data_IF_070011291122
#
_entry.id   IF_070011291122
#
_cell.length_a   1.000
_cell.length_b   1.000
_cell.length_c   1.000
_cell.angle_alpha   90.00
_cell.angle_beta   90.00
_cell.angle_gamma   90.00
#
_symmetry.space_group_name_H-M   'P 1'
#
loop_
_entity.id
_entity.type
_entity.pdbx_description
1 polymer ?
#
# COMPACT_ATOMS: atom_id res chain seq x y z
N UNK A 1 -10.05 -13.78 22.00
CA UNK A 1 -10.16 -12.41 21.12
C UNK A 1 -9.29 -11.42 20.46
N UNK A 2 -8.82 -10.92 19.43
CA UNK A 2 -7.66 -10.97 18.54
C UNK A 2 -8.64 -9.00 19.06
N UNK A 3 -8.05 -8.17 19.59
CA UNK A 3 -8.26 -6.74 19.23
C UNK A 3 -8.45 -6.02 17.70
N UNK A 4 -9.53 -6.00 17.26
CA UNK A 4 -9.48 -5.34 16.59
C UNK A 4 -8.74 -4.25 16.65
N UNK A 5 -7.45 -3.35 15.68
CA UNK A 5 -7.45 -2.01 15.78
C UNK A 5 -8.60 -1.00 15.25
N UNK A 6 -8.60 -0.52 16.06
CA UNK A 6 -9.87 0.58 16.02
C UNK A 6 -9.46 1.67 15.43
N UNK A 7 -9.24 1.70 14.06
CA UNK A 7 -8.67 2.50 12.86
C UNK A 7 -9.89 3.72 12.56
N UNK A 8 -9.59 4.65 12.66
CA UNK A 8 -11.16 5.88 12.28
C UNK A 8 -11.26 5.68 11.16
N UNK A 9 -12.63 6.45 10.80
CA UNK A 9 -13.16 6.04 9.44
C UNK A 9 -12.34 6.86 8.28
N UNK A 10 -11.76 7.64 8.54
CA UNK A 10 -10.63 8.49 7.87
C UNK A 10 -9.42 7.94 7.94
N UNK A 11 -8.84 6.81 8.53
CA UNK A 11 -7.48 6.52 8.53
C UNK A 11 -7.42 6.23 6.25
N UNK A 12 -6.34 6.45 6.14
CA UNK A 12 -6.10 5.83 4.95
C UNK A 12 -4.94 5.20 4.61
N UNK A 13 -4.91 4.41 3.74
CA UNK A 13 -4.57 2.96 3.04
C UNK A 13 -3.91 3.06 1.77
N UNK A 14 -2.45 2.60 1.72
CA UNK A 14 -1.57 2.66 0.88
C UNK A 14 -1.33 1.33 0.64
N UNK A 15 -1.37 0.45 -0.52
CA UNK A 15 -0.61 -1.02 -0.68
C UNK A 15 0.27 -0.54 -1.91
N UNK A 16 1.72 -1.19 -1.29
CA UNK A 16 2.99 -1.64 -2.24
C UNK A 16 3.00 -3.33 -2.28
N UNK A 17 3.51 -3.53 -3.93
CA UNK A 17 4.35 -4.75 -3.40
C UNK A 17 5.87 -4.28 -3.80
N UNK A 18 6.42 -5.22 -3.04
CA UNK A 18 7.77 -5.31 -2.81
C UNK A 18 8.24 -6.35 -3.81
N UNK A 19 8.82 -6.45 -5.44
CA UNK A 19 9.37 -7.14 -6.13
C UNK A 19 10.59 -7.61 -6.48
N UNK A 20 11.66 -8.05 -6.01
CA UNK A 20 13.21 -7.78 -6.47
C UNK A 20 13.42 -6.25 -5.97
N UNK A 21 13.60 -5.58 -6.98
CA UNK A 21 14.08 -4.44 -6.88
C UNK A 21 13.07 -3.03 -7.35
N UNK A 22 11.86 -3.42 -7.62
CA UNK A 22 10.71 -3.11 -7.72
C UNK A 22 9.96 -2.70 -7.00
N UNK A 23 9.10 -1.32 -7.02
CA UNK A 23 8.46 -0.97 -5.95
C UNK A 23 6.98 -0.73 -6.70
N UNK A 24 6.13 -1.32 -6.36
CA UNK A 24 5.03 -1.45 -7.52
C UNK A 24 3.64 -0.49 -5.96
N UNK A 25 3.07 0.33 -6.58
CA UNK A 25 1.90 1.13 -5.67
C UNK A 25 0.47 0.72 -6.29
N UNK A 26 -0.73 0.27 -5.89
CA UNK A 26 -2.12 -0.24 -6.29
C UNK A 26 -2.92 1.07 -6.01
N UNK A 27 -3.76 1.22 -7.24
CA UNK A 27 -4.95 1.75 -6.42
C UNK A 27 -6.21 0.56 -6.29
N UNK A 28 -7.55 1.18 -6.12
CA UNK A 28 -8.55 0.28 -6.17
C UNK A 28 -9.22 -0.93 -6.72
N UNK A 29 -8.56 -0.75 -7.92
CA UNK A 29 -8.90 -2.62 -8.71
C UNK A 29 -8.21 -2.91 -9.74
N UNK A 30 -6.96 -3.68 -8.71
CA UNK A 30 -5.73 -4.65 -9.52
C UNK A 30 -5.18 -5.88 -8.65
N UNK A 31 -6.33 -5.97 -7.98
CA UNK A 31 -5.84 -7.17 -7.37
C UNK A 31 -5.16 -6.81 -6.00
N UNK A 32 -4.01 -7.42 -5.52
CA UNK A 32 -3.00 -7.15 -3.89
C UNK A 32 -3.67 -6.95 -2.97
N UNK A 33 -5.40 -7.36 -3.03
CA UNK A 33 -6.23 -6.56 -1.60
C UNK A 33 -6.39 -5.75 -1.84
N UNK A 34 -6.33 -4.80 -2.83
CA UNK A 34 -7.27 -4.01 -3.19
C UNK A 34 -8.60 -3.74 -3.31
N UNK A 35 -9.49 -4.47 -4.30
CA UNK A 35 -11.04 -4.62 -4.13
C UNK A 35 -11.14 -4.91 -2.59
N UNK A 36 -10.96 -5.83 -1.79
CA UNK A 36 -11.09 -5.93 -0.30
C UNK A 36 -11.05 -4.84 0.37
N UNK A 37 -10.25 -3.74 0.67
CA UNK A 37 -9.80 -2.83 1.56
C UNK A 37 -10.45 -1.54 1.02
N UNK A 38 -10.25 -1.57 -0.39
CA UNK A 38 -11.20 -0.19 -0.71
C UNK A 38 -12.56 -0.19 -1.18
N UNK A 39 -13.10 -0.87 -1.92
CA UNK A 39 -14.12 -1.09 -2.07
C UNK A 39 -15.05 -2.25 -1.10
N UNK A 40 -14.72 -3.28 -0.63
CA UNK A 40 -15.59 -4.17 0.11
C UNK A 40 -15.36 -3.79 1.51
N UNK A 41 -14.25 -3.00 2.17
CA UNK A 41 -14.41 -2.60 3.25
C UNK A 41 -14.28 -1.16 3.49
N UNK A 42 -14.54 -0.41 2.13
CA UNK A 42 -14.72 0.81 2.50
C UNK A 42 -13.73 1.62 2.97
N UNK A 43 -12.62 1.30 2.66
CA UNK A 43 -11.30 1.95 3.58
C UNK A 43 -10.73 3.47 2.57
N UNK A 44 -10.41 3.91 2.86
CA UNK A 44 -9.68 5.58 2.28
C UNK A 44 -8.67 4.83 1.66
N UNK A 45 -8.74 5.48 0.07
CA UNK A 45 -7.19 5.48 0.05
C UNK A 45 -6.67 6.89 -0.02
N UNK A 46 -5.33 7.33 0.03
CA UNK A 46 -4.49 8.34 -0.12
C UNK A 46 -4.48 9.38 -0.98
N UNK A 47 -4.57 10.65 -0.90
CA UNK A 47 -5.39 11.48 -2.11
C UNK A 47 -4.02 11.43 -3.20
N UNK A 48 -2.74 11.43 -2.84
CA UNK A 48 -1.87 10.94 -4.42
C UNK A 48 -1.81 9.80 -4.75
N UNK A 49 -2.25 8.69 -4.22
CA UNK A 49 -2.57 7.29 -4.92
C UNK A 49 -3.94 7.38 -5.55
N UNK A 50 -4.78 8.13 -4.99
CA UNK A 50 -6.03 8.16 -5.92
C UNK A 50 -5.89 8.98 -6.95
N UNK A 51 -5.23 10.18 -7.30
CA UNK A 51 -5.10 11.04 -7.99
C UNK A 51 -4.24 10.42 -9.10
N UNK A 52 -2.96 9.93 -8.74
CA UNK A 52 -1.81 10.10 -9.42
C UNK A 52 -1.93 8.10 -10.60
N UNK A 53 -2.50 7.56 -9.78
CA UNK A 53 -2.80 5.99 -10.05
C UNK A 53 -4.26 5.57 -10.98
N UNK A 54 -5.22 6.51 -11.34
CA UNK A 54 -6.53 6.72 -11.55
C UNK A 54 -6.63 6.38 -13.20
N UNK A 55 -5.62 6.94 -13.69
CA UNK A 55 -5.19 6.92 -15.15
C UNK A 55 -4.99 4.96 -15.56
N UNK A 56 -4.22 4.54 -14.74
CA UNK A 56 -3.63 2.98 -14.81
C UNK A 56 -4.40 2.03 -13.47
N UNK A 57 -4.41 2.17 -12.49
CA UNK A 57 -4.96 1.67 -11.67
C UNK A 57 -3.83 1.32 -10.31
N UNK A 58 -2.31 1.54 -11.21
CA UNK A 58 -1.59 1.08 -10.88
C UNK A 58 0.06 2.23 -10.65
N UNK A 59 1.11 1.80 -9.98
CA UNK A 59 2.17 2.76 -10.68
C UNK A 59 3.69 2.05 -10.21
N UNK A 60 4.45 1.71 -10.71
CA UNK A 60 6.05 1.68 -10.38
C UNK A 60 6.50 3.10 -9.53
N UNK A 61 7.08 2.78 -8.58
CA UNK A 61 7.83 4.60 -7.96
C UNK A 61 8.98 4.01 -6.96
N UNK A 62 10.08 5.28 -7.22
CA UNK A 62 11.48 5.04 -6.71
C UNK A 62 10.91 4.49 -5.13
N UNK A 63 12.07 4.55 -4.30
CA UNK A 63 11.96 4.24 -3.34
C UNK A 63 12.01 5.28 -2.11
N UNK A 64 12.60 6.65 -3.14
CA UNK A 64 11.82 7.92 -2.65
C UNK A 64 11.29 8.39 -2.47
N UNK A 65 9.92 7.96 -3.32
CA UNK A 65 8.80 7.78 -3.75
C UNK A 65 7.80 7.34 -2.80
N UNK A 66 8.64 6.47 -1.75
CA UNK A 66 7.48 5.77 -0.51
C UNK A 66 6.77 6.67 0.47
N UNK A 67 7.52 7.79 0.80
CA UNK A 67 7.25 8.40 1.41
C UNK A 67 5.95 9.31 0.98
N UNK A 68 6.10 10.20 -0.29
CA UNK A 68 4.96 10.82 -0.92
C UNK A 68 3.60 9.87 -0.85
N UNK A 69 4.00 8.86 -0.97
CA UNK A 69 2.57 7.95 -1.33
C UNK A 69 1.99 7.24 0.27
N UNK A 70 2.50 7.19 0.93
CA UNK A 70 2.47 6.52 2.24
C UNK A 70 1.16 7.43 2.90
N UNK A 71 0.67 6.38 3.98
CA UNK A 71 -0.83 6.81 4.41
C UNK A 71 -0.58 6.60 6.18
N UNK A 72 -1.35 6.40 6.61
CA UNK A 72 -1.57 6.10 7.86
C UNK A 72 -1.40 4.69 8.18
N UNK A 73 -1.99 3.63 7.32
CA UNK A 73 -1.49 2.26 6.94
C UNK A 73 -1.18 2.20 5.80
N UNK A 74 0.33 1.13 5.85
CA UNK A 74 1.04 0.57 4.85
C UNK A 74 0.78 -0.85 5.11
N UNK A 75 0.20 -1.24 3.40
CA UNK A 75 0.03 -2.56 3.42
C UNK A 75 1.22 -3.13 2.64
N UNK A 76 1.97 -4.17 2.44
CA UNK A 76 2.79 -4.53 1.92
C UNK A 76 2.64 -5.99 1.47
N UNK A 77 2.90 -6.60 0.45
CA UNK A 77 3.68 -7.68 0.32
C UNK A 77 5.41 -7.95 -0.45
N UNK A 78 5.41 -9.26 -0.59
CA UNK A 78 7.19 -9.21 -0.69
C UNK A 78 7.28 -10.96 -1.27
N UNK A 79 7.98 -10.86 -2.12
CA UNK A 79 8.21 -12.25 -2.89
C UNK A 79 8.23 -13.37 -1.88
N UNK A 80 7.54 -14.54 -2.14
CA UNK A 80 7.90 -15.80 -0.99
C UNK A 80 8.30 -15.48 0.13
N UNK A 81 7.64 -14.63 1.02
CA UNK A 81 8.36 -14.20 2.24
C UNK A 81 9.76 -14.38 2.59
N UNK A 82 10.15 -14.10 1.98
CA UNK A 82 11.47 -13.30 1.94
C UNK A 82 11.79 -11.85 1.71
N UNK A 83 11.87 -11.35 2.72
CA UNK A 83 12.07 -9.51 2.74
C UNK A 83 13.53 -9.30 2.37
N UNK A 84 13.81 -8.87 0.99
CA UNK A 84 14.39 -8.81 0.26
C UNK A 84 15.06 -7.82 -0.05
N UNK A 85 14.23 -6.66 0.54
CA UNK A 85 14.06 -5.47 0.24
C UNK A 85 14.23 -4.86 1.79
N UNK A 86 15.62 -3.64 2.07
CA UNK A 86 16.36 -3.12 2.97
C UNK A 86 14.77 -2.17 3.79
N UNK A 87 14.03 -1.59 2.52
CA UNK A 87 13.22 -0.35 3.32
C UNK A 87 12.49 -1.01 4.49
N UNK A 88 11.95 -2.32 4.06
CA UNK A 88 11.16 -3.15 5.82
C UNK A 88 11.78 -3.22 6.98
N UNK A 89 13.06 -3.05 6.60
CA UNK A 89 14.20 -3.36 7.77
C UNK A 89 13.92 -2.21 8.86
N UNK A 90 13.14 -2.02 9.47
CA UNK A 90 13.69 -1.07 10.65
C UNK A 90 14.98 -1.02 11.40
N UNK A 91 15.83 0.14 11.26
CA UNK A 91 17.25 0.10 12.15
C UNK A 91 16.72 1.07 13.18
N UNK A 92 15.50 1.56 13.74
CA UNK A 92 15.17 1.64 14.94
C UNK A 92 14.47 1.27 15.68
#
# INVERSE_FOLDING_TARGET
MHEALNLGADTTYTIYQFFRKDIDAYGDNWGHGSEIIYQAFDRKMQADVEKDFKPTGWKKISAEEISKYASDVVLFSSDAGKDMNSIVKSNV
#
